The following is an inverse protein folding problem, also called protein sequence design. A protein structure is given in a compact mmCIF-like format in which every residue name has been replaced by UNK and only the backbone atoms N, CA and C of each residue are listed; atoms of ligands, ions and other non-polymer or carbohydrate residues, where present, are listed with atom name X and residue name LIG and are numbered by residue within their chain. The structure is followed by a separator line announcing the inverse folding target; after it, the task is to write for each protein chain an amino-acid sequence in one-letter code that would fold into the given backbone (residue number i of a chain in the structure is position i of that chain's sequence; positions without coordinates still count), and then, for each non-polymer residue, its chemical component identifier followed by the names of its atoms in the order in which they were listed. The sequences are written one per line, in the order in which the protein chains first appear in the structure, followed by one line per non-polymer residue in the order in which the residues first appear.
data_IF_503721335177
#
_entry.id   IF_503721335177
#
_cell.length_a   1.000
_cell.length_b   1.000
_cell.length_c   1.000
_cell.angle_alpha   90.00
_cell.angle_beta   90.00
_cell.angle_gamma   90.00
#
_symmetry.space_group_name_H-M   'P 1'
#
loop_
_entity.id
_entity.type
_entity.pdbx_description
1 polymer ?
#
# COMPACT_ATOMS: atom_id res chain seq x y z
N UNK A 1 0.02 -19.34 5.47
CA UNK A 1 -0.80 -18.67 4.54
C UNK A 1 -0.79 -17.39 3.79
N UNK A 2 -1.66 -16.74 3.13
CA UNK A 2 -1.10 -15.69 2.63
C UNK A 2 -1.81 -14.30 3.35
N UNK A 3 -2.99 -15.04 4.07
CA UNK A 3 -3.83 -13.71 4.51
C UNK A 3 -3.12 -13.44 5.86
N UNK A 4 -2.17 -14.92 6.68
CA UNK A 4 -1.91 -14.88 8.14
C UNK A 4 -0.62 -13.98 7.95
N UNK A 5 0.15 -14.65 6.74
CA UNK A 5 1.10 -14.15 6.67
C UNK A 5 1.09 -12.31 6.85
N UNK A 6 0.33 -11.69 6.42
CA UNK A 6 -0.37 -10.27 5.70
C UNK A 6 -0.27 -9.37 6.90
N UNK A 7 -1.37 -10.67 7.67
CA UNK A 7 -1.54 -10.35 9.10
C UNK A 7 -0.92 -10.07 10.20
N UNK A 8 0.56 -10.94 10.05
CA UNK A 8 2.08 -10.95 11.14
C UNK A 8 2.24 -9.59 10.84
N UNK A 9 2.64 -9.00 9.43
CA UNK A 9 2.93 -7.86 8.94
C UNK A 9 2.41 -6.89 9.66
N UNK A 10 0.66 -6.69 9.47
CA UNK A 10 0.35 -5.64 10.07
C UNK A 10 0.49 -5.48 11.66
N UNK A 11 0.59 -6.48 12.37
CA UNK A 11 0.41 -7.01 13.74
C UNK A 11 1.63 -6.35 14.58
N UNK A 12 2.89 -6.75 13.69
CA UNK A 12 4.29 -6.39 14.23
C UNK A 12 4.33 -5.07 13.88
N UNK A 13 3.85 -4.28 12.81
CA UNK A 13 3.71 -2.97 12.38
C UNK A 13 3.00 -1.76 13.48
N UNK A 14 2.49 -2.40 13.88
CA UNK A 14 0.92 -1.98 15.29
C UNK A 14 2.12 -1.80 16.12
N UNK A 15 2.68 -3.00 16.63
CA UNK A 15 3.64 -2.40 17.84
C UNK A 15 4.90 -1.83 17.72
N UNK A 16 5.52 -1.37 16.64
CA UNK A 16 6.16 -0.51 16.19
C UNK A 16 5.42 0.97 16.36
N UNK A 17 4.84 0.94 16.00
CA UNK A 17 3.78 2.39 15.85
C UNK A 17 3.13 2.59 17.02
N UNK A 18 3.27 1.93 18.32
CA UNK A 18 2.60 2.11 19.37
C UNK A 18 3.02 2.81 20.49
N UNK A 19 4.22 3.05 20.79
CA UNK A 19 5.04 4.17 21.14
C UNK A 19 5.00 5.43 20.61
N UNK A 20 5.09 5.32 19.52
CA UNK A 20 4.85 7.03 18.88
C UNK A 20 3.35 7.35 18.84
N UNK A 21 2.30 6.02 18.97
CA UNK A 21 1.00 6.79 19.08
C UNK A 21 1.03 7.28 20.65
N UNK A 22 1.41 6.63 21.62
CA UNK A 22 1.45 6.50 22.98
C UNK A 22 2.23 8.46 23.11
N UNK A 23 3.32 8.40 22.64
CA UNK A 23 3.65 10.10 22.89
C UNK A 23 2.77 11.33 22.07
N UNK A 24 2.49 10.68 20.71
CA UNK A 24 1.56 11.74 20.08
C UNK A 24 0.06 11.88 20.74
N UNK A 25 -0.30 10.87 21.84
CA UNK A 25 -1.42 10.71 22.58
C UNK A 25 -1.34 11.62 23.12
N UNK A 26 -0.07 11.77 24.11
CA UNK A 26 -0.17 12.39 25.70
C UNK A 26 0.22 13.98 25.06
N UNK A 27 0.60 14.43 23.63
CA UNK A 27 0.96 15.56 23.72
C UNK A 27 -0.84 15.94 22.60
N UNK A 28 -1.81 15.76 22.56
CA UNK A 28 -2.59 15.74 22.21
C UNK A 28 -3.32 16.61 23.18
N UNK A 29 -3.67 17.80 22.73
CA UNK A 29 -4.49 18.96 23.71
C UNK A 29 -6.10 18.70 23.68
N UNK A 30 -6.31 18.81 22.64
CA UNK A 30 -7.82 18.95 21.89
C UNK A 30 -7.97 18.06 20.66
N UNK A 31 -7.85 16.76 20.16
CA UNK A 31 -8.67 16.48 18.99
C UNK A 31 -10.41 15.71 19.07
N UNK A 32 -11.10 16.47 18.36
CA UNK A 32 -12.50 16.28 18.43
C UNK A 32 -12.44 15.34 17.29
N UNK A 33 -12.91 14.14 18.22
CA UNK A 33 -13.33 12.91 16.86
C UNK A 33 -14.29 12.69 17.23
N UNK A 34 -15.23 12.45 16.13
CA UNK A 34 -16.64 12.15 15.73
C UNK A 34 -16.86 11.33 15.21
N UNK A 35 -18.06 10.65 15.67
CA UNK A 35 -18.87 9.21 15.19
C UNK A 35 -18.24 8.86 13.32
N UNK A 36 -18.19 9.86 12.72
CA UNK A 36 -17.87 10.12 11.21
C UNK A 36 -16.86 9.37 11.05
N UNK A 37 -15.81 10.29 11.79
CA UNK A 37 -14.22 10.22 11.46
C UNK A 37 -14.10 8.29 11.93
N UNK A 38 -14.37 8.48 13.16
CA UNK A 38 -14.08 6.29 13.61
C UNK A 38 -14.85 5.61 12.71
N UNK A 39 -15.81 5.80 11.60
CA UNK A 39 -16.18 5.31 10.83
C UNK A 39 -15.35 5.20 10.07
N UNK A 40 -14.78 6.52 8.70
CA UNK A 40 -13.92 6.37 8.09
C UNK A 40 -12.57 5.73 8.54
N UNK A 41 -12.13 5.75 9.63
CA UNK A 41 -11.27 4.88 10.38
C UNK A 41 -11.10 3.42 10.51
N UNK A 42 -12.26 2.80 10.88
CA UNK A 42 -12.44 1.38 10.31
C UNK A 42 -13.20 1.29 8.62
N UNK A 43 -13.55 2.11 8.12
CA UNK A 43 -13.69 1.64 6.73
C UNK A 43 -12.25 1.80 6.07
N UNK A 44 -11.25 2.18 6.63
CA UNK A 44 -9.86 2.69 6.22
C UNK A 44 -9.15 1.50 6.94
N UNK A 45 -9.26 0.70 7.63
CA UNK A 45 -8.56 -0.59 8.03
C UNK A 45 -9.41 -1.33 7.03
N UNK A 46 -10.07 -1.67 7.36
CA UNK A 46 -11.04 -2.84 6.45
C UNK A 46 -10.30 -2.77 5.05
N UNK A 47 -10.14 -1.38 4.42
CA UNK A 47 -10.19 -1.34 2.78
C UNK A 47 -8.43 -1.71 3.16
N UNK A 48 -7.62 -1.54 3.46
CA UNK A 48 -6.08 -1.73 4.12
C UNK A 48 -5.99 -3.38 3.97
N UNK A 49 -6.98 -4.02 5.23
CA UNK A 49 -7.20 -5.12 5.16
C UNK A 49 -7.05 -6.18 4.01
N UNK A 50 -8.15 -5.78 3.27
CA UNK A 50 -8.60 -6.13 1.61
C UNK A 50 -7.42 -5.88 0.93
N UNK A 51 -7.02 -4.93 0.73
CA UNK A 51 -5.49 -4.60 -0.30
C UNK A 51 -4.33 -5.38 0.10
N UNK A 52 -4.25 -5.87 0.94
CA UNK A 52 -2.96 -7.22 1.83
C UNK A 52 -3.74 -7.98 1.45
N UNK A 53 -4.49 -8.30 2.21
CA UNK A 53 -5.32 -9.90 1.52
C UNK A 53 -5.34 -9.91 0.50
N UNK A 54 -6.10 -9.34 -0.85
CA UNK A 54 -5.90 -9.71 -2.20
C UNK A 54 -4.41 -9.53 -2.58
N UNK A 55 -3.85 -8.72 -2.37
CA UNK A 55 -1.52 -8.81 -2.59
C UNK A 55 -1.39 -9.61 -2.60
N UNK A 56 -1.24 -10.42 -1.06
CA UNK A 56 -0.70 -11.44 -1.08
C UNK A 56 -1.19 -12.59 -1.11
N UNK A 57 -2.53 -12.72 -1.25
CA UNK A 57 -2.86 -13.88 -2.24
C UNK A 57 -2.61 -14.05 -3.46
N UNK A 58 -2.86 -12.96 -4.28
CA UNK A 58 -2.34 -13.35 -4.96
C UNK A 58 -1.28 -13.02 -5.68
N UNK A 59 -0.09 -13.08 -5.12
CA UNK A 59 1.37 -13.50 -5.34
C UNK A 59 1.26 -14.96 -5.33
N UNK A 60 0.79 -15.72 -4.61
CA UNK A 60 0.45 -16.94 -4.48
C UNK A 60 -0.73 -17.91 -5.72
N UNK A 61 -0.89 -17.18 -6.42
CA UNK A 61 -2.21 -17.16 -7.11
C UNK A 61 -1.79 -16.96 -8.70
N UNK A 62 -1.28 -15.56 -9.18
CA UNK A 62 -0.80 -15.35 -10.70
C UNK A 62 0.98 -15.10 -10.57
N UNK A 63 1.37 -14.83 -11.75
CA UNK A 63 2.69 -14.35 -11.92
C UNK A 63 3.16 -13.14 -10.68
N UNK A 64 4.70 -13.14 -10.68
CA UNK A 64 5.32 -11.98 -10.01
C UNK A 64 4.52 -10.90 -10.59
N UNK A 65 5.36 -10.81 -11.52
CA UNK A 65 5.03 -9.26 -12.35
C UNK A 65 3.54 -9.35 -12.30
N UNK A 66 2.62 -10.54 -12.80
CA UNK A 66 1.24 -9.59 -12.96
C UNK A 66 0.54 -9.23 -11.55
N UNK A 67 1.03 -10.08 -10.70
CA UNK A 67 0.69 -9.72 -9.01
C UNK A 67 1.03 -8.09 -8.90
N UNK A 68 2.26 -7.60 -9.03
CA UNK A 68 2.87 -6.10 -8.87
C UNK A 68 2.44 -5.24 -9.89
N UNK A 69 2.18 -5.76 -11.22
CA UNK A 69 1.56 -4.62 -12.45
C UNK A 69 0.44 -4.19 -11.91
N UNK A 70 -1.24 -5.33 -11.37
CA UNK A 70 -2.24 -5.31 -11.28
C UNK A 70 -2.67 -4.32 -10.21
N UNK A 71 -2.03 -4.58 -8.88
CA UNK A 71 -1.65 -4.00 -7.33
C UNK A 71 -1.40 -2.74 -7.50
N UNK A 72 -0.46 -2.51 -8.41
CA UNK A 72 0.16 -1.19 -8.76
C UNK A 72 -0.62 -0.11 -9.72
N UNK A 73 -1.87 -0.56 -10.15
CA UNK A 73 -2.56 -0.34 -11.03
C UNK A 73 -3.26 0.51 -10.66
N UNK A 74 -3.84 1.16 -8.99
CA UNK A 74 -4.56 1.89 -8.51
C UNK A 74 -4.58 3.44 -9.16
N UNK A 75 -3.59 4.30 -9.85
CA UNK A 75 -4.04 5.53 -10.74
C UNK A 75 -5.17 5.18 -11.35
N UNK A 76 -5.42 4.21 -12.13
CA UNK A 76 -6.15 4.37 -13.13
C UNK A 76 -7.36 4.19 -12.19
N UNK A 77 -7.87 3.35 -11.38
CA UNK A 77 -8.77 3.36 -10.25
C UNK A 77 -9.14 4.75 -10.02
N UNK A 78 -8.07 5.55 -9.27
CA UNK A 78 -8.24 6.98 -9.21
C UNK A 78 -8.79 7.66 -9.87
N UNK A 79 -8.22 7.58 -11.09
CA UNK A 79 -8.38 8.45 -12.53
C UNK A 79 -10.17 8.38 -13.14
N UNK A 80 -10.34 6.96 -12.81
CA UNK A 80 -12.01 6.76 -13.34
C UNK A 80 -13.01 6.97 -12.49
N UNK A 81 -12.58 6.99 -10.60
CA UNK A 81 -12.84 7.31 -9.68
C UNK A 81 -13.77 8.65 -9.93
N UNK A 82 -12.55 9.83 -9.88
CA UNK A 82 -12.64 10.72 -10.12
C UNK A 82 -13.63 11.40 -11.42
N UNK A 83 -13.45 10.72 -12.66
CA UNK A 83 -14.46 11.12 -13.84
C UNK A 83 -15.51 10.48 -13.28
N UNK A 84 -15.99 9.49 -12.58
CA UNK A 84 -17.49 9.00 -12.68
C UNK A 84 -17.82 9.84 -11.28
N UNK A 85 -17.13 10.00 -9.99
CA UNK A 85 -17.48 10.98 -9.30
C UNK A 85 -17.85 12.67 -9.92
N UNK A 86 -17.33 12.80 -11.17
CA UNK A 86 -17.33 14.45 -11.50
C UNK A 86 -16.55 15.49 -10.99
N UNK A 87 -15.64 14.90 -10.77
CA UNK A 87 -14.29 16.10 -9.71
C UNK A 87 -13.51 16.08 -11.08
N UNK A 88 -12.78 17.43 -10.95
CA UNK A 88 -12.27 17.85 -12.13
C UNK A 88 -11.03 17.24 -12.52
N UNK A 89 -11.23 16.40 -13.56
CA UNK A 89 -9.73 15.62 -14.51
C UNK A 89 -9.94 16.28 -15.17
N UNK A 90 -8.72 17.33 -15.28
CA UNK A 90 -7.41 17.66 -16.36
C UNK A 90 -7.05 16.53 -17.08
N UNK A 91 -6.57 16.75 -18.21
CA UNK A 91 -6.19 15.44 -19.52
C UNK A 91 -4.64 15.84 -19.22
N UNK A 92 -4.21 16.11 -18.33
CA UNK A 92 -2.51 16.12 -17.49
C UNK A 92 -2.87 14.56 -16.58
N UNK A 93 -4.03 14.64 -15.50
CA UNK A 93 -4.22 13.46 -14.44
C UNK A 93 -4.29 12.04 -15.77
N UNK A 94 -4.81 12.19 -16.72
CA UNK A 94 -5.17 10.85 -17.38
C UNK A 94 -4.08 10.31 -18.25
N UNK A 95 -2.89 11.71 -18.94
CA UNK A 95 -1.98 11.29 -19.63
C UNK A 95 -0.96 11.18 -19.11
N UNK A 96 -0.71 11.98 -17.89
CA UNK A 96 0.23 11.71 -16.49
C UNK A 96 0.14 10.37 -15.76
N UNK A 97 -0.72 9.66 -15.54
CA UNK A 97 -0.92 8.23 -15.00
C UNK A 97 -0.94 7.23 -16.16
N UNK A 98 -1.23 7.07 -17.71
CA UNK A 98 -0.93 6.24 -18.23
C UNK A 98 0.25 6.44 -18.60
N UNK A 99 1.28 7.90 -18.98
CA UNK A 99 2.28 7.44 -18.92
C UNK A 99 3.19 6.71 -17.84
N UNK A 100 2.63 7.42 -16.72
CA UNK A 100 3.46 6.73 -15.61
C UNK A 100 3.28 5.00 -15.50
N UNK A 101 2.54 4.52 -15.80
CA UNK A 101 1.90 3.39 -16.02
C UNK A 101 2.36 2.61 -16.89
N UNK A 102 2.52 3.00 -18.46
CA UNK A 102 3.19 2.39 -19.73
C UNK A 102 4.80 2.97 -18.55
N UNK A 103 5.96 3.43 -18.09
CA UNK A 103 6.43 3.53 -17.83
C UNK A 103 7.06 2.52 -16.49
N UNK A 104 6.22 2.15 -15.26
CA UNK A 104 6.38 1.13 -14.45
C UNK A 104 5.92 -0.35 -15.31
N UNK A 105 5.23 -0.41 -16.36
CA UNK A 105 4.80 -1.70 -17.09
C UNK A 105 6.25 -1.73 -17.72
N UNK A 106 7.21 -0.80 -18.22
CA UNK A 106 8.43 -1.82 -19.39
C UNK A 106 9.30 -1.80 -17.97
N UNK A 107 9.54 -0.83 -16.89
CA UNK A 107 10.54 -1.58 -16.12
C UNK A 107 10.05 -2.60 -15.09
N UNK A 108 8.77 -3.18 -15.05
CA UNK A 108 8.87 -4.36 -14.76
C UNK A 108 9.25 -5.76 -15.64
N UNK A 109 9.38 -5.34 -17.25
CA UNK A 109 9.96 -6.40 -17.93
C UNK A 109 11.52 -7.47 -17.74
N UNK A 110 12.32 -6.10 -16.52
CA UNK A 110 13.62 -6.66 -16.29
C UNK A 110 13.58 -7.69 -15.47
N UNK A 111 11.82 -7.71 -14.70
CA UNK A 111 11.68 -8.80 -13.34
C UNK A 111 11.63 -10.10 -13.40
N UNK A 112 11.86 -10.75 -13.08
CA UNK A 112 12.47 -12.50 -12.97
C UNK A 112 10.95 -12.81 -12.84
N UNK A 113 10.35 -13.29 -14.20
CA UNK A 113 8.87 -13.66 -13.82
C UNK A 113 8.59 -15.48 -13.04
N UNK A 114 7.95 -15.09 -12.01
CA UNK A 114 8.13 -16.17 -11.30
C UNK A 114 6.75 -16.90 -10.95
N UNK A 115 6.45 -17.79 -10.99
CA UNK A 115 4.78 -18.29 -11.44
C UNK A 115 4.08 -18.74 -12.03
N UNK A 116 2.92 -19.32 -12.10
CA UNK A 116 1.69 -19.59 -13.17
C UNK A 116 1.17 -18.10 -13.56
N UNK A 117 0.59 -17.32 -14.71
CA UNK A 117 -0.39 -16.78 -14.79
C UNK A 117 -1.64 -16.93 -14.69
N UNK A 118 -2.20 -16.30 -14.11
CA UNK A 118 -4.31 -17.04 -13.73
C UNK A 118 -5.08 -15.97 -13.95
N UNK A 119 -6.11 -15.90 -14.32
CA UNK A 119 -6.88 -14.31 -14.37
C UNK A 119 -7.83 -14.27 -12.78
N UNK A 120 -7.93 -15.67 -11.76
CA UNK A 120 -8.08 -15.40 -10.34
C UNK A 120 -6.95 -14.40 -9.55
N UNK A 121 -5.97 -14.72 -9.95
CA UNK A 121 -4.97 -13.73 -9.03
C UNK A 121 -4.71 -12.67 -9.98
N UNK A 122 -4.86 -12.43 -10.89
CA UNK A 122 -4.73 -10.87 -11.76
C UNK A 122 -6.33 -10.17 -10.79
N UNK A 123 -7.52 -11.05 -11.01
CA UNK A 123 -8.44 -10.02 -10.22
C UNK A 123 -8.22 -10.08 -9.29
N UNK A 124 -7.70 -11.18 -8.09
CA UNK A 124 -7.38 -10.49 -6.98
C UNK A 124 -6.56 -9.52 -6.60
N UNK A 125 -5.46 -9.01 -7.05
CA UNK A 125 -4.43 -8.01 -7.17
C UNK A 125 -4.99 -6.61 -7.51
N UNK A 126 -6.47 -7.11 -8.93
CA UNK A 126 -6.99 -5.74 -9.43
C UNK A 126 -7.80 -5.37 -8.26
N UNK A 127 -8.57 -6.38 -7.54
CA UNK A 127 -9.33 -6.07 -6.04
C UNK A 127 -8.09 -5.62 -4.97
N UNK A 128 -7.20 -5.67 -5.04
CA UNK A 128 -6.66 -4.65 -4.12
C UNK A 128 -6.04 -3.25 -4.59
N UNK A 129 -5.94 -3.56 -5.97
CA UNK A 129 -5.77 -1.83 -6.05
C UNK A 129 -6.82 -1.06 -6.24
N UNK A 130 -7.79 -1.65 -6.15
CA UNK A 130 -9.43 -0.86 -5.78
C UNK A 130 -9.85 -0.29 -4.23
N UNK A 131 -8.97 -1.99 -3.26
CA UNK A 131 -9.25 -1.80 -2.48
C UNK A 131 -8.35 -0.67 -1.51
N UNK A 132 -7.16 -0.34 -1.60
CA UNK A 132 -6.08 0.86 -1.44
C UNK A 132 -6.56 1.89 -2.12
N UNK A 133 -7.33 2.02 -3.18
CA UNK A 133 -7.81 3.93 -3.29
C UNK A 133 -8.80 4.08 -1.82
N UNK A 134 -9.93 3.45 -1.61
CA UNK A 134 -10.40 3.51 -0.10
C UNK A 134 -9.88 3.97 1.05
N UNK A 135 -8.62 3.37 0.83
CA UNK A 135 -7.98 3.71 2.13
C UNK A 135 -6.94 5.32 1.78
N UNK A 136 -6.57 5.04 0.30
CA UNK A 136 -6.22 6.67 -0.02
C UNK A 136 -6.85 8.12 0.63
N UNK A 137 -8.65 7.55 0.16
CA UNK A 137 -9.44 8.91 0.13
C UNK A 137 -9.40 8.91 1.70
N UNK A 138 -9.41 7.73 2.33
CA UNK A 138 -9.93 7.89 3.99
C UNK A 138 -8.91 8.64 4.72
N UNK A 139 -7.66 7.48 4.30
CA UNK A 139 -6.49 8.44 5.00
C UNK A 139 -6.14 9.99 4.74
N UNK A 140 -6.35 10.32 3.20
CA UNK A 140 -6.33 12.05 2.74
C UNK A 140 -7.89 12.33 3.47
N UNK A 141 -8.53 11.74 3.99
CA UNK A 141 -9.94 12.79 4.53
C UNK A 141 -9.40 13.19 6.19
N UNK A 142 -9.18 12.21 6.54
CA UNK A 142 -8.47 12.09 8.18
C UNK A 142 -7.01 13.09 8.38
N UNK A 143 -6.18 12.80 7.37
CA UNK A 143 -5.40 13.37 7.58
C UNK A 143 -4.98 14.62 7.28
N UNK A 144 -5.31 15.23 5.93
CA UNK A 144 -5.48 16.83 5.69
C UNK A 144 -6.96 17.46 5.76
N UNK A 145 -7.86 17.16 5.64
CA UNK A 145 -8.80 17.44 6.23
C UNK A 145 -9.02 17.45 7.92
N UNK A 146 -9.01 16.68 8.45
CA UNK A 146 -9.53 16.74 10.25
C UNK A 146 -8.44 16.90 10.88
N UNK A 147 -7.24 16.97 9.78
CA UNK A 147 -5.61 17.44 10.45
C UNK A 147 -5.36 16.02 11.83
N UNK A 148 -5.60 15.22 11.62
CA UNK A 148 -5.05 13.71 12.84
C UNK A 148 -3.75 13.76 12.30
N UNK A 149 -3.24 13.54 13.60
CA UNK A 149 -1.86 13.29 13.92
C UNK A 149 -1.29 11.96 13.05
N UNK A 150 -0.23 11.20 12.73
CA UNK A 150 0.12 10.73 11.70
C UNK A 150 0.26 9.26 12.46
N UNK A 151 0.67 9.33 13.96
CA UNK A 151 0.68 7.82 14.63
C UNK A 151 -0.75 7.60 15.24
N UNK A 152 -1.82 8.51 15.11
CA UNK A 152 -3.34 8.14 15.91
C UNK A 152 -4.47 7.72 14.50
N UNK A 153 -3.44 8.10 13.10
CA UNK A 153 -4.18 7.63 12.41
C UNK A 153 -3.47 6.63 11.99
N UNK A 154 -2.04 6.13 12.00
CA UNK A 154 -1.62 5.14 11.21
C UNK A 154 -1.85 3.53 12.27
N UNK A 155 -1.58 3.96 13.54
CA UNK A 155 -1.80 2.76 14.34
C UNK A 155 -3.03 2.05 14.53
N UNK A 156 -4.23 2.78 14.94
CA UNK A 156 -5.17 2.26 14.94
C UNK A 156 -5.97 1.13 13.44
N UNK A 157 -5.54 2.13 12.06
CA UNK A 157 -5.91 1.41 10.68
C UNK A 157 -4.94 0.38 10.76
N UNK A 158 -3.50 0.05 10.86
CA UNK A 158 -2.52 -0.87 10.86
C UNK A 158 -3.08 -1.94 11.86
N UNK A 159 -3.84 -1.94 13.15
CA UNK A 159 -4.40 -2.97 13.83
C UNK A 159 -5.11 -3.28 13.79
N UNK A 160 -6.61 -2.78 13.56
CA UNK A 160 -7.74 -3.70 12.90
C UNK A 160 -7.34 -4.31 11.50
N UNK A 161 -7.16 -3.44 10.60
CA UNK A 161 -6.27 -4.72 9.45
C UNK A 161 -5.62 -5.67 9.63
N UNK A 162 -4.25 -5.81 10.37
CA UNK A 162 -4.47 -7.04 11.00
C UNK A 162 -5.02 -7.90 11.87
N UNK A 163 -6.02 -7.52 12.74
CA UNK A 163 -7.02 -8.25 13.05
C UNK A 163 -8.54 -8.80 11.97
N UNK A 164 -9.06 -7.74 11.00
CA UNK A 164 -9.80 -8.32 9.64
C UNK A 164 -8.86 -9.20 9.08
N UNK A 165 -7.43 -9.22 9.15
CA UNK A 165 -6.85 -10.74 8.36
C UNK A 165 -6.93 -11.64 8.74
N UNK A 166 -6.60 -11.74 10.16
CA UNK A 166 -6.59 -12.82 11.17
C UNK A 166 -8.01 -13.31 11.66
N UNK A 167 -8.44 -12.41 11.15
CA UNK A 167 -9.95 -13.05 11.33
C UNK A 167 -10.49 -13.95 9.80
N UNK A 168 -10.00 -13.19 8.95
CA UNK A 168 -10.28 -13.68 7.46
C UNK A 168 -9.13 -14.93 7.33
N UNK A 169 -8.02 -14.85 7.96
CA UNK A 169 -7.42 -16.46 7.58
C UNK A 169 -8.09 -17.61 8.81
N UNK A 170 -8.31 -17.27 9.65
CA UNK A 170 -8.98 -18.34 10.72
C UNK A 170 -10.24 -18.46 9.67
N UNK A 171 -11.04 -18.03 9.07
CA UNK A 171 -12.18 -18.40 7.83
C UNK A 171 -11.78 -19.05 6.85
N UNK A 172 -10.96 -18.62 5.87
CA UNK A 172 -10.44 -19.50 4.90
C UNK A 172 -9.23 -19.70 4.78
N UNK A 173 -8.22 -19.77 5.81
CA UNK A 173 -7.12 -20.45 5.34
C UNK A 173 -6.93 -21.89 6.43
N UNK A 174 -7.70 -22.34 6.79
CA UNK A 174 -7.72 -23.65 7.89
C UNK A 174 -6.70 -22.86 9.01
N UNK A 175 -6.09 -21.58 9.43
CA UNK A 175 -5.28 -21.69 10.21
C UNK A 175 -5.55 -21.85 11.20
N UNK A 176 -4.42 -22.64 11.92
CA UNK A 176 -4.86 -23.24 13.39
C UNK A 176 -4.88 -22.03 14.38
N UNK A 177 -5.99 -21.69 15.48
CA UNK A 177 -6.44 -20.92 16.10
C UNK A 177 -5.39 -19.74 16.73
N UNK A 178 -6.33 -18.79 17.38
CA UNK A 178 -5.28 -17.59 17.92
C UNK A 178 -3.50 -18.06 19.07
N UNK A 179 -3.57 -19.08 19.33
CA UNK A 179 -2.69 -19.52 20.31
C UNK A 179 -2.26 -20.86 20.36
N UNK A 180 -2.24 -21.11 18.50
CA UNK A 180 -1.57 -22.60 18.41
C UNK A 180 -0.01 -21.84 18.21
N UNK A 181 1.01 -22.59 18.49
CA UNK A 181 2.68 -22.52 17.54
C UNK A 181 2.41 -22.95 15.62
N UNK A 182 3.51 -22.07 15.68
CA UNK A 182 4.16 -22.21 13.87
C UNK A 182 3.19 -21.44 13.14
N UNK A 183 1.49 -21.56 12.89
CA UNK A 183 0.69 -21.01 12.50
C UNK A 183 -0.45 -20.35 13.35
N UNK A 184 -0.18 -19.97 14.36
CA UNK A 184 -1.42 -19.26 14.91
C UNK A 184 -1.33 -17.76 14.64
N UNK A 185 -2.19 -16.87 14.90
CA UNK A 185 -2.30 -15.27 14.96
C UNK A 185 -1.05 -14.36 15.40
N UNK A 186 -0.42 -15.21 16.42
CA UNK A 186 0.76 -14.20 16.85
C UNK A 186 2.01 -15.40 16.73
N UNK A 187 2.18 -16.62 15.89
CA UNK A 187 3.20 -17.40 15.63
C UNK A 187 4.39 -16.07 15.01
N UNK A 188 4.37 -15.14 14.84
CA UNK A 188 4.82 -14.42 13.94
C UNK A 188 6.39 -14.08 14.90
N UNK A 189 6.47 -14.11 16.02
CA UNK A 189 7.12 -14.08 17.16
C UNK A 189 8.35 -14.93 17.46
N UNK A 190 7.99 -16.35 16.40
CA UNK A 190 8.72 -17.23 16.99
C UNK A 190 10.29 -16.92 16.09
N UNK A 191 11.30 -17.63 16.44
CA UNK A 191 12.33 -17.39 16.11
C UNK A 191 13.08 -17.48 14.67
N UNK A 192 11.70 -18.60 13.97
CA UNK A 192 11.95 -18.98 12.55
C UNK A 192 11.11 -17.53 11.37
N UNK A 193 10.69 -16.87 12.02
CA UNK A 193 9.68 -15.77 11.10
C UNK A 193 10.32 -14.56 12.02
N UNK A 194 10.60 -13.96 13.09
CA UNK A 194 10.37 -12.45 13.74
C UNK A 194 11.59 -11.71 12.92
N UNK A 195 12.67 -12.01 12.57
CA UNK A 195 13.71 -11.00 11.64
C UNK A 195 13.06 -10.87 10.47
N UNK A 196 12.51 -11.93 9.86
CA UNK A 196 11.75 -11.37 8.64
C UNK A 196 10.37 -10.59 8.78
N UNK A 197 9.85 -10.57 9.49
CA UNK A 197 8.65 -9.77 10.14
C UNK A 197 9.08 -8.35 10.65
N UNK A 198 9.99 -8.40 11.59
CA UNK A 198 10.60 -7.00 11.92
C UNK A 198 11.29 -6.56 10.81
N UNK A 199 11.87 -7.34 9.89
CA UNK A 199 12.26 -6.59 8.43
C UNK A 199 11.21 -5.83 7.90
N UNK A 200 9.87 -6.94 7.54
CA UNK A 200 8.76 -6.27 7.23
C UNK A 200 7.90 -4.80 8.21
N UNK A 201 7.97 -5.01 9.26
CA UNK A 201 7.30 -4.10 10.16
C UNK A 201 8.09 -2.74 10.39
N UNK A 202 9.64 -2.78 10.23
CA UNK A 202 10.50 -1.55 10.35
C UNK A 202 10.67 -1.27 8.41
N UNK A 203 10.91 -1.84 7.50
CA UNK A 203 11.16 -1.32 6.15
C UNK A 203 9.85 -0.74 5.76
N UNK A 204 9.06 -1.64 4.84
CA UNK A 204 8.12 -0.99 3.97
C UNK A 204 7.08 -0.85 5.33
N UNK A 205 6.81 -1.23 6.42
CA UNK A 205 5.79 -1.16 7.53
C UNK A 205 5.46 0.43 7.96
N UNK A 206 6.82 0.70 8.72
CA UNK A 206 6.78 1.94 8.99
C UNK A 206 7.61 2.77 7.72
N UNK A 207 8.70 2.74 7.45
CA UNK A 207 9.26 3.67 6.08
C UNK A 207 8.56 3.77 5.32
N UNK A 208 7.72 2.32 4.48
CA UNK A 208 7.11 2.59 3.35
C UNK A 208 5.40 3.21 4.03
N UNK A 209 4.92 2.42 4.74
CA UNK A 209 3.07 2.96 4.58
C UNK A 209 2.76 4.31 5.36
N UNK A 210 3.52 4.16 6.85
CA UNK A 210 3.47 5.43 7.75
C UNK A 210 4.21 6.25 6.92
N UNK A 211 5.29 6.72 5.76
CA UNK A 211 5.57 7.30 4.56
C UNK A 211 4.67 8.08 4.10
N UNK A 212 3.90 6.99 3.23
CA UNK A 212 2.60 7.13 2.42
C UNK A 212 1.51 8.02 3.35
N UNK A 213 1.34 7.76 4.41
CA UNK A 213 0.23 8.32 5.01
C UNK A 213 0.55 9.56 5.58
N UNK A 214 2.11 9.94 5.53
CA UNK A 214 2.57 11.11 5.90
C UNK A 214 2.24 12.05 4.77
N UNK A 215 2.44 11.89 3.24
CA UNK A 215 2.56 13.05 2.45
C UNK A 215 1.06 12.84 2.10
N UNK A 216 0.37 11.80 2.44
CA UNK A 216 -1.07 12.05 2.15
C UNK A 216 -1.96 13.34 2.86
N UNK A 217 -1.14 13.58 3.53
CA UNK A 217 -1.47 14.75 4.67
C UNK A 217 -1.52 16.21 3.59
N UNK A 218 -0.47 16.48 2.26
CA UNK A 218 0.11 17.24 1.63
C UNK A 218 -0.77 17.24 0.65
N UNK A 219 -0.03 16.15 0.13
CA UNK A 219 -0.68 15.72 -1.40
C UNK A 219 -2.32 14.79 -1.64
N UNK A 220 -2.74 15.26 -2.40
CA UNK A 220 -4.21 14.47 -2.81
C UNK A 220 -3.33 12.53 -3.30
N UNK A 221 -4.89 12.25 -3.11
CA UNK A 221 -4.56 10.31 -3.83
C UNK A 221 -4.15 10.18 -5.03
N UNK A 222 -4.23 11.28 -5.94
CA UNK A 222 -3.90 10.77 -7.23
C UNK A 222 -2.30 10.94 -7.71
N UNK A 223 -1.73 11.94 -6.32
CA UNK A 223 -0.44 12.41 -7.34
C UNK A 223 0.24 11.40 -6.03
N UNK A 224 0.04 10.92 -4.74
CA UNK A 224 0.52 10.15 -3.95
C UNK A 224 0.77 8.59 -4.67
N UNK A 225 -0.27 8.07 -5.42
CA UNK A 225 -0.74 7.24 -6.00
C UNK A 225 0.26 6.92 -7.02
N UNK A 226 0.52 7.99 -8.13
CA UNK A 226 1.36 8.06 -9.25
C UNK A 226 2.97 8.09 -9.00
N UNK A 227 2.76 8.85 -7.73
CA UNK A 227 4.32 8.55 -7.04
C UNK A 227 4.70 7.10 -6.64
N UNK A 228 4.00 6.02 -6.09
CA UNK A 228 3.77 5.02 -5.90
C UNK A 228 4.41 4.29 -7.37
N UNK A 229 4.21 4.65 -8.70
CA UNK A 229 4.46 3.74 -9.42
C UNK A 229 5.85 3.54 -9.38
N UNK A 230 6.49 4.32 -9.05
CA UNK A 230 8.39 4.47 -8.47
C UNK A 230 8.93 3.08 -7.62
N UNK A 231 7.42 2.47 -6.73
CA UNK A 231 7.80 1.35 -6.04
C UNK A 231 9.11 0.42 -6.88
N UNK A 232 8.95 -0.55 -7.98
CA UNK A 232 9.22 -1.35 -8.55
C UNK A 232 10.84 -0.92 -8.97
N UNK A 233 10.94 0.63 -9.28
CA UNK A 233 12.03 1.19 -9.91
C UNK A 233 12.88 1.21 -8.40
N UNK A 234 12.52 1.53 -6.97
CA UNK A 234 13.14 1.78 -5.92
C UNK A 234 13.33 0.29 -5.24
N UNK A 235 12.78 -0.40 -5.50
CA UNK A 235 12.54 -1.88 -5.08
C UNK A 235 13.94 -2.42 -5.85
N UNK A 236 13.93 -2.72 -7.19
CA UNK A 236 14.91 -3.15 -7.94
C UNK A 236 16.29 -2.30 -7.87
N UNK A 237 16.52 -1.11 -7.22
CA UNK A 237 17.81 -0.20 -6.60
C UNK A 237 18.06 -0.97 -5.23
N UNK A 238 17.34 -1.30 -4.58
CA UNK A 238 17.54 -1.62 -3.37
C UNK A 238 18.18 -3.23 -3.09
N UNK A 239 17.46 -3.73 -3.92
CA UNK A 239 17.95 -5.10 -4.73
C UNK A 239 19.32 -5.08 -4.98
N UNK A 240 19.50 -4.15 -6.19
CA UNK A 240 20.95 -4.13 -6.56
C UNK A 240 22.11 -4.09 -5.71
N UNK A 241 21.73 -2.60 -4.92
CA UNK A 241 22.66 -2.40 -3.67
C UNK A 241 23.01 -3.60 -2.81
N UNK A 242 21.48 -4.54 -2.10
CA UNK A 242 22.16 -5.31 -0.70
C UNK A 242 22.55 -6.66 -1.88
N UNK A 243 22.37 -7.13 -2.59
CA UNK A 243 22.91 -8.48 -2.71
C UNK A 243 23.80 -7.87 -4.27
N UNK A 244 24.61 -7.01 -4.53
CA UNK A 244 25.48 -6.68 -5.56
C UNK A 244 25.55 -7.23 -7.06
N UNK A 245 24.18 -7.26 -7.51
CA UNK A 245 24.08 -8.02 -8.45
C UNK A 245 24.23 -7.16 -10.03
N UNK A 246 23.61 -7.87 -10.79
CA UNK A 246 23.25 -6.58 -12.24
C UNK A 246 22.85 -5.44 -11.75
N UNK A 247 23.06 -4.38 -11.92
CA UNK A 247 22.09 -3.26 -11.69
C UNK A 247 21.01 -2.85 -12.54
N UNK A 248 20.25 -2.10 -12.97
CA UNK A 248 19.05 -2.38 -13.53
C UNK A 248 19.10 -2.66 -15.14
N UNK A 249 18.18 -3.00 -15.20
CA UNK A 249 18.40 -4.00 -17.02
C UNK A 249 17.94 -2.68 -17.75
N UNK A 250 17.80 -3.31 -19.15
CA UNK A 250 17.97 -2.33 -20.11
C UNK A 250 16.63 -1.42 -20.08
N UNK A 251 15.13 -2.61 -19.47
CA UNK A 251 14.09 -1.92 -19.91
C UNK A 251 14.11 -0.90 -18.70
N UNK A 252 14.60 -1.04 -17.30
CA UNK A 252 14.25 0.16 -16.29
C UNK A 252 14.90 1.28 -17.08
N UNK A 253 15.79 1.49 -17.52
CA UNK A 253 16.67 2.65 -17.79
C UNK A 253 15.23 3.24 -19.50
N UNK A 254 15.11 2.29 -19.83
CA UNK A 254 13.72 2.87 -20.69
C UNK A 254 12.32 3.60 -19.79
N UNK A 255 11.83 2.77 -18.89
CA UNK A 255 10.66 2.97 -18.00
C UNK A 255 10.47 3.90 -17.49
N UNK A 256 12.01 4.15 -16.81
CA UNK A 256 12.41 4.99 -15.14
C UNK A 256 11.83 6.20 -15.31
N UNK A 257 12.33 6.75 -17.13
CA UNK A 257 12.34 8.10 -17.14
C UNK A 257 10.91 8.48 -17.24
N UNK A 258 10.33 7.25 -18.04
CA UNK A 258 8.81 7.38 -18.52
C UNK A 258 7.71 7.55 -17.23
N UNK A 259 7.99 6.83 -16.37
CA UNK A 259 7.41 6.80 -14.97
C UNK A 259 7.79 8.21 -14.23
N UNK A 260 8.92 8.88 -14.21
CA UNK A 260 9.26 9.67 -13.57
C UNK A 260 8.69 10.95 -14.02
N UNK A 261 8.45 10.94 -15.59
CA UNK A 261 7.46 11.92 -16.51
C UNK A 261 6.40 11.90 -16.25
N UNK A 262 5.45 10.72 -15.96
CA UNK A 262 4.15 11.17 -15.92
C UNK A 262 3.76 11.59 -14.50
N UNK A 263 4.85 11.09 -13.43
CA UNK A 263 4.95 11.30 -11.88
C UNK A 263 4.52 13.00 -11.88
N UNK A 264 5.57 13.81 -12.48
CA UNK A 264 6.13 14.92 -12.86
C UNK A 264 5.02 15.57 -13.12
N UNK A 265 4.24 15.14 -14.44
CA UNK A 265 3.27 15.53 -14.55
C UNK A 265 2.04 16.00 -14.27
N UNK A 266 1.68 14.72 -13.60
CA UNK A 266 0.50 14.65 -12.44
C UNK A 266 0.47 15.38 -10.98
N UNK A 267 1.61 15.48 -10.70
CA UNK A 267 2.36 16.74 -10.00
C UNK A 267 1.92 18.09 -10.34
N UNK A 268 2.47 18.59 -11.44
CA UNK A 268 2.09 20.03 -12.21
C UNK A 268 0.76 20.23 -12.32
N UNK A 269 0.20 19.25 -13.20
CA UNK A 269 -1.22 19.60 -13.28
C UNK A 269 -1.85 19.56 -12.26
N UNK A 270 -1.53 18.85 -11.13
CA UNK A 270 -2.68 19.22 -9.45
C UNK A 270 -1.58 20.65 -8.67
N UNK A 271 -0.78 21.08 -9.32
CA UNK A 271 -0.15 22.38 -8.56
C UNK A 271 -1.13 23.31 -9.25
N UNK A 272 -1.41 23.26 -10.54
CA UNK A 272 -2.02 24.07 -11.46
C UNK A 272 -3.14 24.37 -11.25
N UNK A 273 -3.99 23.60 -10.76
CA UNK A 273 -5.01 23.32 -10.47
C UNK A 273 -6.03 24.25 -9.17
N UNK A 274 -4.59 24.78 -8.06
CA UNK A 274 -4.92 25.66 -6.75
C UNK A 274 -5.00 27.06 -6.83
N UNK A 275 -3.94 26.77 -7.98
CA UNK A 275 -4.08 28.44 -9.09
C UNK A 275 -5.37 28.83 -10.17
#
# INVERSE_FOLDING_TARGET
PPLLRASWRMQATSLVLLPLFLWQWQLLRKLQIRLQDVLILIGSSFCLGMHFGFWVWSLDHTSLVHSLLFVTSHPLVIVALMLILGQQTRRGHIWGTALGLLGALITLMDTENSGTVTLIGDMAAIAGAVAVVGYFYAGHHLRSTRQWPIFIYALPVTMLAGVWLGMASWALEESVGPLASNWGWFGWWEPEWVLAVAYLAFGPGLCGHTGLNTVMRYLPPVVVSVGMLLEPLLGGIIEWFWRGGTGPGFWTWVGAPMLLAGAGWVTLTNARSKD
#
